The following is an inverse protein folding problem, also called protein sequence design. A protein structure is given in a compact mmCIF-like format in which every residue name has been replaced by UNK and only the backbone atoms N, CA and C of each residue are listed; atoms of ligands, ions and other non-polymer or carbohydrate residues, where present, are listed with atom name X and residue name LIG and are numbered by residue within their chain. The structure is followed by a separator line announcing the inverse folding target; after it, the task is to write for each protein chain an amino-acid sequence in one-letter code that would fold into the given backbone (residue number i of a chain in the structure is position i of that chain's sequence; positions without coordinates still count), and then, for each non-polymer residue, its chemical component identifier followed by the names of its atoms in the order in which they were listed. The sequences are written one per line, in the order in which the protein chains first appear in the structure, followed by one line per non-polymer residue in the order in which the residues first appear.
data_IF_887216248433
#
_entry.id   IF_887216248433
#
_cell.length_a   1.000
_cell.length_b   1.000
_cell.length_c   1.000
_cell.angle_alpha   90.00
_cell.angle_beta   90.00
_cell.angle_gamma   90.00
#
_symmetry.space_group_name_H-M   'P 1'
#
loop_
_entity.id
_entity.type
_entity.pdbx_description
1 polymer ?
#
# COMPACT_ATOMS: atom_id res chain seq x y z
N UNK A 1 6.41 5.00 -2.40
CA UNK A 1 6.28 5.35 -4.08
C UNK A 1 6.14 6.84 -4.55
N UNK A 2 7.34 7.27 -5.14
CA UNK A 2 7.38 8.70 -5.63
C UNK A 2 6.00 9.04 -6.80
N UNK A 3 5.41 9.95 -6.41
CA UNK A 3 4.36 10.49 -7.56
C UNK A 3 5.01 9.70 -9.45
N UNK A 4 6.12 10.11 -9.66
CA UNK A 4 6.65 9.94 -10.74
C UNK A 4 6.32 8.55 -11.42
N UNK A 5 6.40 7.25 -10.41
CA UNK A 5 6.56 6.14 -10.47
C UNK A 5 4.98 5.88 -10.66
N UNK A 6 3.50 6.52 -9.57
CA UNK A 6 2.66 6.38 -9.67
C UNK A 6 2.01 6.40 -11.03
N UNK A 7 2.09 7.76 -11.19
CA UNK A 7 1.84 8.47 -12.60
C UNK A 7 2.59 7.34 -14.23
N UNK A 8 3.65 6.51 -13.91
CA UNK A 8 4.22 5.47 -14.93
C UNK A 8 3.49 4.76 -14.66
N UNK A 9 3.46 3.73 -13.59
CA UNK A 9 2.06 2.87 -13.55
C UNK A 9 1.07 3.24 -14.18
N UNK A 10 -0.07 4.19 -13.82
CA UNK A 10 -0.77 4.47 -14.27
C UNK A 10 -0.96 4.65 -15.88
N UNK A 11 0.06 5.06 -16.66
CA UNK A 11 0.47 4.80 -17.75
C UNK A 11 1.03 3.77 -18.48
N UNK A 12 1.46 2.73 -17.75
CA UNK A 12 1.60 1.71 -18.09
C UNK A 12 0.05 0.80 -18.48
N UNK A 13 -0.37 0.71 -17.43
CA UNK A 13 -1.80 0.32 -17.29
C UNK A 13 -3.19 0.87 -18.59
N UNK A 14 -3.08 1.84 -18.52
CA UNK A 14 -3.80 2.59 -19.48
C UNK A 14 -3.27 2.48 -20.97
N UNK A 15 -2.04 1.94 -21.25
CA UNK A 15 -1.66 1.46 -22.35
C UNK A 15 -1.58 0.17 -22.78
N UNK A 16 -1.55 -0.43 -21.24
CA UNK A 16 -1.61 -2.31 -21.62
C UNK A 16 -3.01 -2.51 -22.15
N UNK A 17 -3.94 -2.05 -20.89
CA UNK A 17 -5.71 -2.14 -21.30
C UNK A 17 -5.86 -1.62 -22.51
N UNK A 18 -5.77 -0.44 -23.30
CA UNK A 18 -5.64 -0.35 -24.38
C UNK A 18 -5.50 -1.06 -26.07
N UNK A 19 -4.30 -1.21 -25.45
CA UNK A 19 -3.27 -2.94 -26.58
C UNK A 19 -4.22 -4.12 -26.70
N UNK A 20 -5.27 -4.04 -24.92
CA UNK A 20 -5.90 -5.72 -25.05
C UNK A 20 -6.80 -5.66 -25.37
N UNK A 21 -7.83 -4.70 -25.31
CA UNK A 21 -8.69 -4.37 -25.75
C UNK A 21 -8.91 -4.55 -27.43
N UNK A 22 -7.71 -3.64 -27.96
CA UNK A 22 -7.49 -3.39 -29.48
C UNK A 22 -7.45 -5.19 -29.60
N UNK A 23 -6.57 -5.74 -29.08
CA UNK A 23 -6.23 -7.35 -29.06
C UNK A 23 -7.53 -8.04 -29.77
N UNK A 24 -8.32 -8.08 -28.06
CA UNK A 24 -9.63 -8.78 -28.17
C UNK A 24 -10.44 -8.22 -29.07
N UNK A 25 -10.98 -7.16 -29.87
CA UNK A 25 -11.62 -6.76 -30.54
C UNK A 25 -11.19 -6.90 -32.26
N UNK A 26 -9.91 -7.11 -32.33
CA UNK A 26 -10.16 -7.72 -33.73
C UNK A 26 -9.68 -9.27 -33.84
N UNK A 27 -9.56 -9.92 -32.88
CA UNK A 27 -9.42 -11.24 -32.79
C UNK A 27 -11.02 -12.18 -32.61
N UNK A 28 -11.86 -11.44 -32.14
CA UNK A 28 -13.14 -11.37 -32.35
C UNK A 28 -13.78 -10.88 -33.98
N UNK A 29 -13.20 -9.88 -34.15
CA UNK A 29 -13.40 -9.73 -35.60
C UNK A 29 -12.91 -11.22 -36.48
N UNK A 30 -11.75 -11.53 -36.25
CA UNK A 30 -11.41 -12.84 -37.16
C UNK A 30 -12.24 -14.12 -36.04
N UNK A 31 -13.26 -14.16 -35.90
CA UNK A 31 -13.92 -15.23 -35.24
C UNK A 31 -13.77 -16.02 -34.54
N UNK A 32 -12.66 -15.61 -33.77
CA UNK A 32 -12.24 -16.21 -32.49
C UNK A 32 -13.37 -15.85 -31.28
N UNK A 33 -13.55 -16.93 -30.18
CA UNK A 33 -14.25 -17.08 -29.25
C UNK A 33 -13.87 -16.23 -28.37
N UNK A 34 -13.82 -14.95 -27.70
CA UNK A 34 -13.80 -14.16 -26.95
C UNK A 34 -14.38 -14.00 -25.86
N UNK A 35 -13.51 -13.44 -24.75
CA UNK A 35 -14.29 -13.10 -23.06
C UNK A 35 -13.45 -12.19 -22.78
N UNK A 36 -14.19 -10.83 -22.42
CA UNK A 36 -13.64 -10.11 -21.92
C UNK A 36 -12.81 -9.98 -20.81
N UNK A 37 -13.27 -10.08 -19.51
CA UNK A 37 -13.00 -10.08 -18.37
C UNK A 37 -12.26 -11.45 -18.19
N UNK A 38 -11.77 -12.49 -18.90
CA UNK A 38 -11.00 -13.28 -18.30
C UNK A 38 -10.56 -14.16 -19.88
N UNK A 39 -9.76 -15.23 -19.57
CA UNK A 39 -9.27 -16.30 -20.42
C UNK A 39 -7.87 -15.38 -21.53
N UNK A 40 -7.36 -14.43 -20.74
CA UNK A 40 -6.07 -13.80 -20.92
C UNK A 40 -4.80 -14.41 -21.49
N UNK A 41 -4.52 -15.66 -21.55
CA UNK A 41 -3.45 -16.45 -21.69
C UNK A 41 -4.10 -17.42 -22.74
N UNK A 42 -5.34 -17.63 -22.96
CA UNK A 42 -5.98 -18.42 -24.21
C UNK A 42 -6.12 -17.08 -25.12
N UNK A 43 -5.98 -15.70 -25.02
CA UNK A 43 -6.08 -14.80 -25.76
C UNK A 43 -5.03 -14.44 -26.74
N UNK A 44 -3.63 -13.97 -25.56
CA UNK A 44 -2.29 -14.45 -26.39
C UNK A 44 -2.07 -15.60 -27.48
N UNK A 45 -2.32 -17.00 -26.83
CA UNK A 45 -2.55 -17.91 -27.57
C UNK A 45 -2.82 -17.71 -29.34
N UNK A 46 -4.18 -17.37 -29.14
CA UNK A 46 -4.99 -17.06 -30.63
C UNK A 46 -3.88 -15.80 -31.47
N UNK A 47 -3.64 -14.91 -30.67
CA UNK A 47 -2.96 -14.12 -30.80
C UNK A 47 -1.61 -14.47 -31.98
N UNK A 48 -0.61 -15.48 -31.28
CA UNK A 48 0.38 -16.21 -31.72
C UNK A 48 0.03 -16.93 -32.52
N UNK A 49 -1.15 -18.06 -33.11
CA UNK A 49 -2.30 -18.45 -33.90
C UNK A 49 -2.59 -17.62 -35.51
N UNK A 50 -3.06 -16.59 -35.19
CA UNK A 50 -3.18 -15.50 -36.36
C UNK A 50 -1.70 -14.61 -36.40
N UNK A 51 -0.73 -14.68 -35.83
CA UNK A 51 1.02 -14.68 -36.12
C UNK A 51 0.97 -15.85 -37.08
N UNK A 52 1.30 -16.87 -37.03
CA UNK A 52 1.31 -18.47 -37.52
C UNK A 52 0.69 -17.96 -39.38
N UNK A 53 -0.49 -17.72 -38.77
CA UNK A 53 -1.89 -17.91 -40.31
C UNK A 53 -1.28 -16.47 -41.07
N UNK A 54 -1.19 -15.57 -40.25
CA UNK A 54 -0.65 -14.49 -41.56
C UNK A 54 0.35 -14.08 -42.27
N UNK A 55 0.02 -14.30 -43.82
CA UNK A 55 1.03 -14.05 -44.76
C UNK A 55 1.43 -12.57 -44.86
N UNK A 56 0.64 -11.64 -44.85
CA UNK A 56 0.99 -10.08 -45.01
C UNK A 56 1.85 -9.66 -43.67
N UNK A 57 2.59 -9.54 -44.50
CA UNK A 57 4.30 -9.08 -43.68
C UNK A 57 3.88 -7.73 -42.27
N UNK A 58 3.13 -6.84 -43.06
CA UNK A 58 2.42 -6.03 -42.26
C UNK A 58 1.87 -6.15 -41.23
N UNK A 59 0.80 -6.66 -41.28
CA UNK A 59 -0.45 -6.89 -40.37
C UNK A 59 0.53 -8.13 -39.17
N UNK A 60 1.62 -9.17 -39.92
CA UNK A 60 2.25 -10.07 -38.92
C UNK A 60 3.00 -8.85 -37.88
N UNK A 61 3.61 -7.96 -38.81
CA UNK A 61 4.65 -6.97 -37.62
C UNK A 61 4.14 -6.44 -36.98
N UNK A 62 2.80 -5.68 -36.74
CA UNK A 62 1.71 -5.17 -36.43
C UNK A 62 1.63 -5.97 -34.86
N UNK A 63 1.20 -7.57 -35.45
CA UNK A 63 0.72 -8.07 -34.22
C UNK A 63 1.99 -8.21 -33.25
N UNK A 64 2.95 -8.76 -33.72
CA UNK A 64 4.36 -9.10 -33.12
C UNK A 64 4.60 -8.15 -31.69
N UNK A 65 4.50 -6.74 -32.47
CA UNK A 65 4.72 -5.46 -32.05
C UNK A 65 3.71 -5.73 -30.74
N UNK A 66 2.76 -5.69 -31.08
CA UNK A 66 1.26 -5.84 -29.57
C UNK A 66 1.45 -6.71 -28.58
N UNK A 67 2.26 -7.88 -29.29
CA UNK A 67 2.32 -8.91 -28.13
C UNK A 67 3.30 -8.69 -27.67
N UNK A 68 4.56 -8.07 -28.02
CA UNK A 68 5.41 -7.70 -27.40
C UNK A 68 5.23 -6.91 -26.59
N UNK A 69 5.18 -5.29 -26.60
CA UNK A 69 4.27 -4.53 -26.02
C UNK A 69 3.32 -4.85 -24.86
N UNK A 70 2.46 -5.47 -24.67
CA UNK A 70 1.82 -6.62 -24.02
C UNK A 70 3.09 -7.56 -22.73
N UNK A 71 4.03 -7.89 -23.43
CA UNK A 71 4.62 -8.70 -22.70
C UNK A 71 5.71 -8.03 -21.61
N UNK A 72 6.32 -6.93 -22.45
CA UNK A 72 6.86 -5.85 -21.56
C UNK A 72 5.70 -4.47 -20.79
N UNK A 73 4.86 -4.37 -20.64
CA UNK A 73 3.70 -3.67 -19.86
C UNK A 73 3.76 -5.39 -18.45
N UNK A 74 3.72 -6.07 -18.43
CA UNK A 74 4.06 -7.40 -17.84
C UNK A 74 4.66 -7.20 -16.85
N UNK A 75 5.84 -7.54 -17.57
CA UNK A 75 7.35 -7.38 -16.57
C UNK A 75 7.64 -5.87 -16.26
N UNK A 76 7.10 -4.84 -16.54
CA UNK A 76 7.34 -3.55 -16.17
C UNK A 76 6.78 -2.97 -15.22
N UNK A 77 5.89 -3.64 -14.76
CA UNK A 77 5.09 -3.07 -14.06
C UNK A 77 5.39 -3.16 -12.65
N UNK A 78 5.36 -5.26 -12.12
CA UNK A 78 6.12 -5.29 -11.22
C UNK A 78 7.91 -4.69 -10.98
N UNK A 79 8.52 -4.79 -11.94
CA UNK A 79 9.74 -3.96 -11.93
C UNK A 79 9.67 -2.44 -10.95
N UNK A 80 8.94 -1.80 -11.76
CA UNK A 80 8.55 -0.08 -11.55
C UNK A 80 8.21 -0.07 -10.24
N UNK A 81 7.24 -1.07 -9.57
CA UNK A 81 6.03 -1.40 -8.47
C UNK A 81 7.27 -1.58 -7.39
N UNK A 82 8.07 -2.94 -7.58
CA UNK A 82 9.26 -3.21 -6.58
C UNK A 82 10.37 -1.75 -6.57
N UNK A 83 10.98 -1.55 -6.89
CA UNK A 83 12.05 -0.91 -7.28
C UNK A 83 11.38 0.63 -6.40
N UNK A 84 10.45 1.07 -6.25
CA UNK A 84 9.36 2.19 -5.76
C UNK A 84 8.42 1.90 -4.67
N UNK A 85 8.67 0.69 -4.28
CA UNK A 85 8.39 0.06 -2.88
C UNK A 85 9.19 0.65 -1.56
N UNK A 86 8.49 1.33 -0.63
CA UNK A 86 9.36 1.63 0.66
C UNK A 86 10.07 0.93 1.22
N UNK A 87 11.22 0.30 1.71
CA UNK A 87 11.52 -0.49 2.51
C UNK A 87 11.04 -0.45 4.05
N UNK A 88 10.72 -1.76 4.67
CA UNK A 88 10.16 -1.85 6.12
C UNK A 88 10.81 -0.98 6.54
N UNK A 89 11.55 -1.38 6.25
CA UNK A 89 13.07 0.04 7.62
C UNK A 89 12.60 1.49 7.12
N UNK A 90 12.51 1.52 6.15
CA UNK A 90 12.32 3.08 6.00
C UNK A 90 10.77 3.39 6.60
N UNK A 91 10.05 2.71 6.25
CA UNK A 91 8.73 2.89 6.83
C UNK A 91 8.51 3.06 8.66
N UNK A 92 9.18 1.72 8.76
CA UNK A 92 9.62 1.99 10.70
C UNK A 92 10.67 3.23 11.14
N UNK A 93 11.10 3.33 10.28
CA UNK A 93 11.69 4.63 10.84
C UNK A 93 11.23 5.93 10.98
N UNK A 94 10.20 6.53 9.53
CA UNK A 94 9.24 6.99 9.58
C UNK A 94 8.14 7.20 10.69
N UNK A 95 7.79 6.19 11.27
CA UNK A 95 7.06 6.31 11.65
C UNK A 95 7.62 6.50 13.08
N UNK A 96 8.71 6.41 13.42
CA UNK A 96 9.12 6.25 14.87
C UNK A 96 9.13 8.09 14.28
N UNK A 97 9.63 8.76 14.03
CA UNK A 97 10.27 10.17 13.29
C UNK A 97 8.69 10.79 13.83
N UNK A 98 7.29 10.14 12.96
CA UNK A 98 6.02 10.86 13.16
C UNK A 98 5.50 10.81 14.15
N UNK A 99 5.96 9.68 15.08
CA UNK A 99 5.75 9.47 16.49
C UNK A 99 6.42 10.52 17.51
N UNK A 100 7.62 10.82 16.83
CA UNK A 100 8.23 11.80 17.86
C UNK A 100 7.99 13.36 17.56
N UNK A 101 7.34 13.44 16.48
CA UNK A 101 6.85 15.01 15.74
C UNK A 101 5.57 14.92 16.68
N UNK A 102 4.80 13.99 16.68
CA UNK A 102 3.28 13.88 17.07
C UNK A 102 3.33 14.18 18.50
N UNK A 103 2.28 15.04 18.79
CA UNK A 103 1.63 15.60 20.27
C UNK A 103 0.33 15.47 20.82
N UNK A 104 0.47 14.61 22.31
CA UNK A 104 -1.23 14.66 22.39
C UNK A 104 -1.50 15.03 23.99
N UNK A 105 -2.20 15.13 24.20
CA UNK A 105 -2.70 15.51 25.82
C UNK A 105 -4.28 14.93 25.50
N UNK A 106 -4.21 14.55 26.98
CA UNK A 106 -6.18 14.04 26.92
C UNK A 106 -5.97 13.13 27.98
N UNK A 107 -7.39 12.30 28.05
CA UNK A 107 -7.86 11.39 29.09
C UNK A 107 -8.04 9.94 27.99
N UNK A 108 -8.00 8.89 28.50
CA UNK A 108 -8.38 7.56 27.62
C UNK A 108 -9.37 7.90 27.66
N UNK A 109 -10.58 7.55 27.03
CA UNK A 109 -11.98 7.06 26.88
C UNK A 109 -12.38 5.80 27.40
N UNK A 110 -11.44 4.98 25.78
CA UNK A 110 -10.86 3.89 25.97
C UNK A 110 -10.47 3.11 24.91
N UNK A 111 -10.37 1.65 25.20
CA UNK A 111 -9.21 0.90 24.97
C UNK A 111 -9.81 -0.38 23.98
N UNK A 112 -9.09 -0.48 22.76
CA UNK A 112 -9.67 -1.66 21.95
C UNK A 112 -8.42 -2.56 20.97
N UNK A 113 -8.61 -3.63 20.26
CA UNK A 113 -8.48 -3.98 19.52
C UNK A 113 -9.06 -3.80 18.03
N UNK A 114 -8.33 -3.31 17.32
CA UNK A 114 -9.45 -3.71 15.63
C UNK A 114 -9.30 -4.61 14.59
N UNK A 115 -10.21 -4.96 14.32
CA UNK A 115 -10.89 -5.79 13.66
C UNK A 115 -9.85 -7.14 13.31
N UNK A 116 -10.04 -8.19 13.09
CA UNK A 116 -9.08 -9.71 13.13
C UNK A 116 -8.04 -9.65 12.03
N UNK A 117 -8.01 -8.53 10.93
CA UNK A 117 -7.10 -8.77 10.15
C UNK A 117 -6.56 -7.68 10.19
N UNK A 118 -6.43 -6.85 11.42
CA UNK A 118 -5.55 -5.83 11.73
C UNK A 118 -5.10 -5.19 12.99
N UNK A 119 -5.97 -5.95 14.04
CA UNK A 119 -5.33 -6.26 15.28
C UNK A 119 -4.91 -5.35 15.98
N UNK A 120 -4.54 -4.15 15.33
CA UNK A 120 -4.39 -3.14 16.05
C UNK A 120 -4.53 -2.26 17.39
N UNK A 121 -3.38 -2.37 18.75
CA UNK A 121 -3.72 -1.48 19.69
C UNK A 121 -4.07 -0.26 19.46
N UNK A 122 -5.56 0.37 19.97
CA UNK A 122 -5.86 1.59 19.51
C UNK A 122 -6.34 2.15 20.64
N UNK A 123 -6.06 3.52 20.87
CA UNK A 123 -6.62 4.43 22.02
C UNK A 123 -7.79 5.45 21.37
N UNK A 124 -9.05 5.89 22.21
CA UNK A 124 -9.54 6.39 21.80
C UNK A 124 -9.24 7.87 22.92
N UNK A 125 -9.54 9.01 22.42
CA UNK A 125 -9.21 9.95 23.30
C UNK A 125 -10.67 10.98 24.00
N UNK A 126 -10.81 11.07 25.02
CA UNK A 126 -11.96 12.67 24.66
C UNK A 126 -11.08 13.80 24.78
N UNK A 127 -10.61 14.37 23.81
CA UNK A 127 -10.16 16.07 23.81
C UNK A 127 -11.17 16.56 23.45
N UNK A 128 -12.31 17.08 24.00
CA UNK A 128 -13.20 18.22 24.36
C UNK A 128 -14.60 18.59 22.83
N UNK A 129 -13.73 17.80 21.36
CA UNK A 129 -14.32 18.42 20.22
C UNK A 129 -14.01 17.37 19.20
N UNK A 130 -13.54 16.78 19.68
CA UNK A 130 -13.08 15.41 18.14
C UNK A 130 -12.69 14.11 19.37
N UNK A 131 -13.19 12.81 18.70
CA UNK A 131 -12.58 11.64 18.86
C UNK A 131 -11.27 11.14 18.17
N UNK A 132 -9.64 11.43 19.18
CA UNK A 132 -8.84 11.11 18.03
C UNK A 132 -8.33 9.50 18.38
N UNK A 133 -7.93 8.51 17.60
CA UNK A 133 -7.68 8.11 17.65
C UNK A 133 -6.28 7.65 17.57
N UNK A 134 -5.65 7.05 17.90
CA UNK A 134 -3.89 6.63 18.21
C UNK A 134 -3.31 5.55 18.13
N UNK A 135 -2.79 5.44 17.01
CA UNK A 135 -2.07 3.77 17.42
C UNK A 135 -1.19 3.07 18.42
N UNK A 136 -1.16 2.96 19.27
CA UNK A 136 0.08 2.32 20.43
C UNK A 136 0.55 2.00 19.74
N UNK A 137 2.62 2.52 19.75
CA UNK A 137 3.50 2.74 19.55
C UNK A 137 4.71 2.43 20.95
N UNK A 138 4.33 1.79 21.60
CA UNK A 138 4.89 2.00 22.94
C UNK A 138 4.56 0.59 23.40
N UNK A 139 5.60 -0.61 23.93
CA UNK A 139 5.55 -2.05 24.18
C UNK A 139 4.63 -1.76 25.75
N UNK A 140 4.18 -2.57 25.67
CA UNK A 140 3.08 -2.69 27.84
C UNK A 140 2.31 -1.99 27.75
N UNK A 141 2.23 -1.15 27.01
CA UNK A 141 1.03 0.53 27.49
C UNK A 141 -0.38 0.12 27.15
N UNK A 142 -0.62 -1.13 26.23
CA UNK A 142 -1.93 -1.19 26.10
C UNK A 142 -2.16 -2.04 27.24
N UNK A 143 -1.80 -2.74 27.71
CA UNK A 143 -2.03 -3.54 28.96
C UNK A 143 -1.84 -2.48 30.45
N UNK A 144 -1.41 -1.92 29.91
CA UNK A 144 -0.69 -0.87 31.70
C UNK A 144 -2.04 -0.21 31.53
N UNK A 145 -2.44 0.85 30.30
CA UNK A 145 -3.40 2.04 30.59
C UNK A 145 -4.99 1.43 30.84
N UNK A 146 -5.84 2.82 31.60
CA UNK A 146 -7.12 2.01 31.66
C UNK A 146 -7.72 3.45 31.32
N UNK A 147 -9.28 3.39 30.72
CA UNK A 147 -10.19 4.36 31.11
C UNK A 147 -9.95 5.24 32.04
N UNK A 148 -9.95 6.52 31.68
CA UNK A 148 -9.62 7.40 33.17
C UNK A 148 -8.10 7.76 33.38
N UNK A 149 -7.23 7.52 32.72
CA UNK A 149 -5.69 7.81 32.78
C UNK A 149 -5.95 8.88 32.16
N UNK A 150 -4.68 9.80 32.08
CA UNK A 150 -4.39 11.23 31.77
C UNK A 150 -2.93 10.79 31.09
N UNK A 151 -3.00 11.35 29.52
CA UNK A 151 -1.50 10.81 28.97
C UNK A 151 -1.54 12.40 28.10
N UNK A 152 0.41 12.33 28.44
CA UNK A 152 0.81 13.23 28.03
C UNK A 152 2.26 13.18 27.06
N UNK A 153 1.99 13.70 25.91
CA UNK A 153 2.97 13.10 25.14
C UNK A 153 3.93 14.85 24.68
N UNK A 154 5.29 15.10 24.41
CA UNK A 154 5.20 16.37 23.70
C UNK A 154 5.78 16.24 22.52
N UNK A 155 5.75 17.29 22.23
CA UNK A 155 6.45 16.60 20.32
C UNK A 155 8.04 16.95 20.82
N UNK A 156 8.67 16.13 19.59
CA UNK A 156 10.45 16.11 19.91
C UNK A 156 10.82 14.97 20.91
N UNK A 157 9.93 14.24 22.00
CA UNK A 157 10.36 13.73 22.53
C UNK A 157 9.83 12.49 21.96
N UNK A 158 10.70 11.25 22.79
CA UNK A 158 10.10 9.93 22.73
C UNK A 158 9.56 9.29 23.52
N UNK A 159 9.36 9.86 24.93
CA UNK A 159 8.80 9.85 26.11
C UNK A 159 7.20 9.91 26.04
N UNK A 160 6.21 8.87 26.36
CA UNK A 160 5.21 9.15 26.74
C UNK A 160 4.73 9.01 28.20
N UNK A 161 4.24 9.98 28.62
CA UNK A 161 3.70 10.25 30.18
C UNK A 161 2.55 9.68 30.16
N UNK A 162 2.14 9.07 31.56
CA UNK A 162 0.85 8.20 31.89
C UNK A 162 0.68 8.74 33.53
N UNK A 163 -0.22 9.33 33.76
CA UNK A 163 -0.91 9.76 35.11
C UNK A 163 -1.84 9.06 35.26
N UNK A 164 -1.77 8.25 36.36
CA UNK A 164 -3.03 6.97 37.28
C UNK A 164 -3.21 7.37 37.82
N UNK A 165 -3.86 7.86 38.90
CA UNK A 165 -4.43 8.32 40.50
C UNK A 165 -3.32 8.84 41.00
N UNK A 166 -2.70 10.11 40.20
CA UNK A 166 -1.66 10.61 40.88
C UNK A 166 -0.15 10.44 41.03
N UNK A 167 -0.09 9.27 40.33
CA UNK A 167 1.03 8.56 39.97
C UNK A 167 1.58 8.49 38.56
N UNK A 168 3.08 9.17 38.32
CA UNK A 168 3.68 9.38 37.12
C UNK A 168 4.14 7.97 36.22
N UNK A 169 3.62 7.67 35.65
CA UNK A 169 4.78 6.23 34.94
C UNK A 169 5.23 6.97 33.55
N UNK A 170 6.28 7.16 33.35
CA UNK A 170 7.20 7.00 31.48
C UNK A 170 7.42 5.81 31.08
N UNK A 171 7.02 6.11 30.12
CA UNK A 171 7.18 4.61 28.91
C UNK A 171 8.28 5.37 27.58
N UNK A 172 9.23 4.94 27.12
CA UNK A 172 10.00 5.41 26.31
C UNK A 172 10.30 4.15 24.98
N UNK A 173 9.66 5.14 23.69
CA UNK A 173 9.95 4.37 22.80
C UNK A 173 11.38 4.00 22.45
N UNK A 174 12.04 3.47 22.13
CA UNK A 174 13.28 2.67 21.80
C UNK A 174 13.58 3.09 20.56
N UNK A 175 14.48 4.25 20.06
CA UNK A 175 14.85 4.11 18.48
C UNK A 175 15.32 3.09 17.44
N UNK A 176 15.97 2.09 18.27
CA UNK A 176 16.68 1.03 17.68
C UNK A 176 15.81 -0.11 17.32
N UNK A 177 14.98 0.05 17.98
CA UNK A 177 13.55 -1.06 17.89
C UNK A 177 12.82 -0.64 16.16
N UNK A 178 13.10 0.78 15.59
CA UNK A 178 12.20 1.21 14.36
C UNK A 178 13.13 1.84 13.62
N UNK A 179 14.24 2.08 13.94
CA UNK A 179 15.49 2.22 13.01
C UNK A 179 16.54 2.12 13.04
N UNK A 180 16.94 1.02 12.00
CA UNK A 180 18.71 0.65 12.04
C UNK A 180 19.58 1.91 11.64
N UNK A 181 20.28 2.00 12.96
CA UNK A 181 21.55 3.20 12.30
C UNK A 181 22.73 2.52 11.56
#
# INVERSE_FOLDING_TARGET
MNGLAIFGLILLALIGNILWYWLKFDLKNKGYKIQYFYGHFSDLAKATEVIKKTDEPRTKRTYRGILFSLILVIILMPIIFFMNMESTENRRCRRFNDYKLYSLNGTIAFKYIDKPNHAMETLSFEDGTEENEVPIFVDELFEFIQPGDSICKVSGSTELLVYRTGKLTTFKVDQKKYCTE
#
